data_IF_944474502856
#
_entry.id   IF_944474502856
#
_cell.length_a   1.000
_cell.length_b   1.000
_cell.length_c   1.000
_cell.angle_alpha   90.00
_cell.angle_beta   90.00
_cell.angle_gamma   90.00
#
_symmetry.space_group_name_H-M   'P 1'
#
loop_
_entity.id
_entity.type
_entity.pdbx_description
1 polymer ?
#
# COMPACT_ATOMS: atom_id res chain seq x y z
N UNK A 1 17.91 58.22 -27.15
CA UNK A 1 17.16 58.00 -25.95
C UNK A 1 16.31 57.04 -26.46
N UNK A 2 15.16 56.89 -27.14
CA UNK A 2 13.72 55.98 -27.89
C UNK A 2 14.48 55.05 -28.05
N UNK A 3 15.85 54.56 -28.28
CA UNK A 3 15.65 52.71 -29.00
C UNK A 3 16.66 52.14 -27.66
N UNK A 4 16.90 52.77 -26.68
CA UNK A 4 18.04 52.45 -25.53
C UNK A 4 16.60 51.39 -24.45
N UNK A 5 15.58 52.48 -24.57
CA UNK A 5 14.04 52.20 -23.94
C UNK A 5 13.53 51.15 -24.67
N UNK A 6 13.30 50.56 -25.93
CA UNK A 6 13.02 49.58 -26.49
C UNK A 6 13.60 47.99 -25.94
N UNK A 7 14.56 48.23 -26.39
CA UNK A 7 15.65 47.11 -25.95
C UNK A 7 15.58 46.78 -24.76
N UNK A 8 15.63 47.63 -23.68
CA UNK A 8 15.12 47.38 -21.97
C UNK A 8 14.11 47.00 -21.60
N UNK A 9 12.86 46.82 -22.50
CA UNK A 9 11.78 46.47 -22.71
C UNK A 9 11.31 44.87 -23.37
N UNK A 10 12.06 45.05 -24.33
CA UNK A 10 12.09 43.68 -24.77
C UNK A 10 13.21 42.40 -24.01
N UNK A 11 14.17 43.02 -23.59
CA UNK A 11 14.71 41.93 -22.56
C UNK A 11 13.85 42.20 -21.15
N UNK A 12 13.33 42.45 -20.53
CA UNK A 12 12.89 42.82 -19.42
C UNK A 12 11.30 41.57 -19.51
N UNK A 13 10.52 41.69 -20.46
CA UNK A 13 9.48 41.28 -21.72
C UNK A 13 9.99 39.70 -21.67
N UNK A 14 10.97 39.21 -22.28
CA UNK A 14 11.56 37.98 -22.31
C UNK A 14 12.01 37.25 -21.30
N UNK A 15 12.58 37.99 -20.39
CA UNK A 15 12.74 37.43 -19.10
C UNK A 15 11.81 36.73 -18.20
N UNK A 16 10.70 38.00 -18.14
CA UNK A 16 9.60 37.60 -17.58
C UNK A 16 8.50 36.23 -18.54
N UNK A 17 9.02 36.21 -19.82
CA UNK A 17 7.93 34.78 -20.48
C UNK A 17 9.30 34.02 -20.36
N UNK A 18 10.48 34.03 -20.25
CA UNK A 18 11.21 32.48 -19.91
C UNK A 18 10.70 31.78 -18.12
N UNK A 19 10.70 32.54 -16.97
CA UNK A 19 10.80 32.68 -15.91
C UNK A 19 9.02 32.06 -15.55
N UNK A 20 7.85 32.54 -15.97
CA UNK A 20 6.70 32.46 -16.52
C UNK A 20 6.29 30.82 -17.08
N UNK A 21 7.75 30.22 -17.91
CA UNK A 21 7.31 28.33 -18.54
C UNK A 21 7.65 27.79 -17.47
N UNK A 22 9.29 28.02 -16.98
CA UNK A 22 9.23 27.14 -16.07
C UNK A 22 8.82 26.91 -14.58
N UNK A 23 8.25 27.99 -14.03
CA UNK A 23 7.39 28.10 -12.97
C UNK A 23 5.87 27.00 -13.30
N UNK A 24 5.66 27.18 -14.54
CA UNK A 24 4.46 26.10 -14.54
C UNK A 24 4.65 24.75 -15.10
N UNK A 25 5.81 24.44 -15.49
CA UNK A 25 6.51 23.16 -15.47
C UNK A 25 6.75 22.85 -14.60
N UNK A 26 7.42 23.54 -13.32
CA UNK A 26 7.37 22.82 -12.04
C UNK A 26 6.36 22.40 -11.20
N UNK A 27 5.35 23.50 -11.62
CA UNK A 27 3.79 22.98 -10.92
C UNK A 27 3.42 21.82 -11.37
N UNK A 28 3.23 21.55 -12.79
CA UNK A 28 2.65 20.50 -13.39
C UNK A 28 3.35 19.08 -12.67
N UNK A 29 4.71 19.23 -13.21
CA UNK A 29 5.68 18.02 -12.22
C UNK A 29 5.40 18.07 -10.73
N UNK A 30 4.90 19.01 -9.99
CA UNK A 30 4.35 18.77 -9.03
C UNK A 30 3.14 17.68 -8.38
N UNK A 31 2.35 18.35 -9.20
CA UNK A 31 0.58 17.72 -9.59
C UNK A 31 1.08 16.55 -10.18
N UNK A 32 2.08 15.71 -11.01
CA UNK A 32 1.84 14.46 -11.58
C UNK A 32 2.49 13.57 -10.28
N UNK A 33 3.43 14.20 -9.82
CA UNK A 33 4.00 13.60 -8.60
C UNK A 33 3.13 13.37 -7.48
N UNK A 34 2.38 14.30 -6.82
CA UNK A 34 0.94 13.86 -6.26
C UNK A 34 0.40 12.59 -6.67
N UNK A 35 -0.38 13.01 -8.20
CA UNK A 35 -1.13 11.77 -8.94
C UNK A 35 -0.91 10.61 -8.66
N UNK A 36 1.05 10.39 -9.02
CA UNK A 36 1.60 9.30 -8.72
C UNK A 36 1.63 8.69 -7.82
N UNK A 37 1.87 9.26 -6.65
CA UNK A 37 2.30 8.75 -5.44
C UNK A 37 0.43 8.41 -4.64
N UNK A 38 -0.69 8.96 -4.82
CA UNK A 38 -1.88 8.71 -4.56
C UNK A 38 -2.71 6.93 -5.07
N UNK A 39 -2.04 7.12 -6.48
CA UNK A 39 -2.69 6.05 -7.40
C UNK A 39 -1.40 4.49 -6.28
N UNK A 40 -0.35 5.25 -6.41
CA UNK A 40 0.82 3.92 -5.59
C UNK A 40 0.40 3.85 -4.36
N UNK A 41 -0.22 4.60 -3.69
CA UNK A 41 -0.90 4.23 -2.61
C UNK A 41 -2.43 3.20 -2.67
N UNK A 42 -3.69 3.65 -3.25
CA UNK A 42 -4.58 2.65 -3.82
C UNK A 42 -4.09 1.68 -4.42
N UNK A 43 -3.25 1.55 -5.03
CA UNK A 43 -2.83 -0.25 -5.75
C UNK A 43 -2.16 -1.22 -4.24
N UNK A 44 -1.31 -0.08 -4.24
CA UNK A 44 -0.20 -0.98 -2.55
C UNK A 44 -1.43 -1.24 -1.46
N UNK A 45 -2.52 -0.40 -1.35
CA UNK A 45 -3.49 -0.72 -0.43
C UNK A 45 -4.77 -1.98 -0.94
N UNK A 46 -5.02 -2.03 -1.95
CA UNK A 46 -5.53 -2.79 -2.10
C UNK A 46 -4.96 -4.15 -2.32
N UNK A 47 -3.55 -4.93 -2.34
CA UNK A 47 -3.04 -5.71 -2.08
C UNK A 47 -3.09 -5.87 -0.54
N UNK A 48 -2.58 -5.13 0.05
CA UNK A 48 -2.78 -4.96 1.79
C UNK A 48 -4.21 -5.59 1.89
N UNK A 49 -5.28 -4.99 1.10
CA UNK A 49 -6.59 -5.26 1.69
C UNK A 49 -6.96 -6.82 1.73
N UNK A 50 -6.58 -7.49 0.62
CA UNK A 50 -6.48 -8.77 0.24
C UNK A 50 -5.61 -9.49 1.66
N UNK A 51 -4.32 -9.33 1.80
CA UNK A 51 -4.17 -10.13 3.06
C UNK A 51 -4.89 -9.86 4.31
N UNK A 52 -4.80 -8.62 4.64
CA UNK A 52 -5.64 -8.32 6.08
C UNK A 52 -6.96 -9.16 5.98
N UNK A 53 -7.71 -8.84 4.94
CA UNK A 53 -8.69 -9.81 5.21
C UNK A 53 -8.39 -11.24 5.45
N UNK A 54 -7.51 -11.66 5.18
CA UNK A 54 -7.63 -12.98 4.56
C UNK A 54 -6.88 -13.47 6.18
N UNK A 55 -6.02 -12.83 6.55
CA UNK A 55 -5.70 -12.89 8.16
C UNK A 55 -6.98 -13.01 9.33
N UNK A 56 -7.41 -11.88 8.75
CA UNK A 56 -8.84 -11.64 9.31
C UNK A 56 -9.63 -13.42 9.45
N UNK A 57 -9.97 -13.81 8.94
CA UNK A 57 -10.73 -15.47 8.39
C UNK A 57 -10.32 -15.82 8.86
N UNK A 58 -8.79 -16.21 8.38
CA UNK A 58 -7.58 -17.40 8.83
C UNK A 58 -7.84 -17.39 10.79
N UNK A 59 -7.06 -16.35 11.02
CA UNK A 59 -7.62 -15.95 12.65
C UNK A 59 -8.71 -16.38 13.33
N UNK A 60 -10.05 -16.66 12.93
CA UNK A 60 -11.13 -16.54 13.12
C UNK A 60 -11.56 -18.12 12.62
N UNK A 61 -11.15 -18.72 12.09
CA UNK A 61 -11.72 -20.24 11.75
C UNK A 61 -10.78 -20.67 12.60
N UNK A 62 -9.32 -20.35 12.73
CA UNK A 62 -8.78 -20.83 13.97
C UNK A 62 -8.45 -21.13 15.17
N UNK A 63 -9.53 -20.39 15.96
CA UNK A 63 -10.21 -19.71 16.98
C UNK A 63 -11.21 -20.79 17.19
N UNK A 64 -12.50 -20.78 16.00
CA UNK A 64 -13.48 -21.37 16.41
C UNK A 64 -13.48 -23.17 15.76
N UNK A 65 -12.95 -23.39 14.98
CA UNK A 65 -13.06 -25.11 14.39
C UNK A 65 -11.48 -25.24 13.70
N UNK A 66 -10.78 -24.94 14.29
CA UNK A 66 -9.25 -25.42 13.46
C UNK A 66 -9.85 -25.55 11.59
N UNK A 67 -8.31 -25.32 11.19
CA UNK A 67 -8.81 -24.92 9.75
C UNK A 67 -8.11 -26.24 8.84
N UNK A 68 -9.27 -26.68 8.21
CA UNK A 68 -8.28 -28.31 7.92
C UNK A 68 -7.49 -27.11 6.23
N UNK A 69 -6.36 -27.88 5.66
CA UNK A 69 -5.51 -27.68 4.49
C UNK A 69 -6.37 -27.14 3.51
N UNK A 70 -7.38 -27.40 2.65
CA UNK A 70 -8.83 -27.05 2.64
C UNK A 70 -9.22 -25.93 2.32
N UNK A 71 -9.72 -25.93 3.48
CA UNK A 71 -10.46 -24.35 3.99
C UNK A 71 -9.24 -23.28 3.99
N UNK A 72 -8.42 -23.80 4.42
CA UNK A 72 -6.83 -22.88 4.53
C UNK A 72 -6.65 -22.02 2.70
N UNK A 73 -6.45 -23.38 1.74
CA UNK A 73 -6.65 -22.97 0.34
C UNK A 73 -7.75 -22.05 -0.24
N UNK A 74 -8.51 -22.51 0.71
CA UNK A 74 -9.64 -21.70 -0.07
C UNK A 74 -9.77 -20.20 0.64
N UNK A 75 -9.38 -19.51 2.19
CA UNK A 75 -9.55 -18.44 2.49
C UNK A 75 -8.04 -17.87 1.84
N UNK A 76 -6.74 -18.51 1.08
CA UNK A 76 -5.81 -17.71 0.50
C UNK A 76 -5.86 -17.93 -0.58
N UNK A 77 -7.33 -18.12 -1.43
CA UNK A 77 -7.31 -18.18 -2.58
C UNK A 77 -6.10 -18.87 -3.53
N UNK A 78 -5.95 -20.16 -3.04
CA UNK A 78 -5.03 -20.83 -3.68
C UNK A 78 -5.04 -22.19 -3.64
N UNK A 79 -4.55 -23.15 -4.08
CA UNK A 79 -4.54 -24.32 -4.45
C UNK A 79 -4.27 -25.09 -3.09
N UNK A 80 -5.17 -26.33 -2.87
CA UNK A 80 -4.51 -27.27 -1.58
C UNK A 80 -2.90 -28.28 -2.25
N UNK A 81 -2.72 -28.10 -2.59
CA UNK A 81 -1.37 -28.43 -3.55
C UNK A 81 -0.02 -27.25 -2.83
N UNK A 82 -0.13 -26.14 -3.26
CA UNK A 82 0.04 -25.39 -2.61
C UNK A 82 0.25 -25.34 -0.77
N UNK A 83 -0.47 -24.75 -0.30
CA UNK A 83 -1.18 -24.96 1.21
C UNK A 83 -0.04 -26.42 1.86
N UNK A 84 -0.46 -27.36 1.27
CA UNK A 84 -0.01 -28.64 1.81
C UNK A 84 1.64 -28.96 1.96
N UNK A 85 2.41 -27.96 0.76
CA UNK A 85 3.37 -28.26 -0.08
C UNK A 85 4.41 -27.08 1.36
N UNK A 86 3.22 -25.63 2.00
CA UNK A 86 3.99 -24.62 2.94
C UNK A 86 3.66 -25.61 4.16
N UNK A 87 2.26 -25.96 4.77
CA UNK A 87 2.27 -27.31 5.96
C UNK A 87 3.22 -27.71 5.79
N UNK A 88 3.28 -28.93 5.19
CA UNK A 88 4.59 -30.10 5.42
C UNK A 88 6.07 -29.61 5.51
N UNK A 89 6.14 -28.06 4.58
CA UNK A 89 7.75 -27.88 5.21
C UNK A 89 7.80 -27.07 6.09
N UNK A 90 6.64 -26.57 7.19
CA UNK A 90 6.83 -26.18 8.31
C UNK A 90 7.08 -27.04 9.65
N UNK A 91 6.38 -28.24 9.38
CA UNK A 91 7.09 -29.34 10.65
C UNK A 91 8.07 -30.20 9.97
N UNK A 92 8.39 -29.79 9.32
CA UNK A 92 9.89 -31.18 8.92
C UNK A 92 9.24 -32.66 8.59
N UNK A 93 9.33 -33.19 7.06
CA UNK A 93 10.54 -33.39 6.42
C UNK A 93 9.65 -33.50 5.36
N UNK A 94 10.57 -32.85 4.04
CA UNK A 94 10.46 -33.10 2.35
C UNK A 94 10.82 -34.60 2.44
N UNK A 95 9.27 -35.14 2.34
CA UNK A 95 9.15 -36.70 2.29
C UNK A 95 8.02 -37.23 3.15
N UNK A 96 6.81 -36.57 2.53
CA UNK A 96 5.91 -37.83 2.39
C UNK A 96 4.55 -37.00 2.28
N UNK A 97 4.07 -37.27 1.00
CA UNK A 97 2.74 -36.83 0.65
C UNK A 97 1.88 -38.66 0.86
N UNK A 98 1.85 -38.83 2.35
CA UNK A 98 1.26 -39.27 2.96
C UNK A 98 -0.42 -38.54 3.30
N UNK A 99 -1.19 -39.06 3.30
CA UNK A 99 -2.63 -38.66 2.94
C UNK A 99 -3.05 -37.17 4.73
N UNK A 100 -2.50 -36.53 4.19
CA UNK A 100 -2.72 -34.77 4.83
C UNK A 100 -4.18 -34.50 5.25
N UNK A 101 -4.95 -35.95 4.84
CA UNK A 101 -6.69 -35.69 4.01
C UNK A 101 -7.30 -35.39 5.61
N UNK A 102 -6.72 -35.46 7.22
CA UNK A 102 -7.03 -35.31 8.40
C UNK A 102 -6.42 -34.03 8.79
N UNK A 103 -5.42 -33.78 8.19
CA UNK A 103 -4.33 -32.81 8.92
C UNK A 103 -5.17 -30.94 9.24
N UNK A 104 -4.83 -30.76 10.31
CA UNK A 104 -6.00 -29.32 10.87
C UNK A 104 -4.72 -28.22 11.39
N UNK A 105 -4.53 -27.31 11.05
CA UNK A 105 -4.06 -26.05 11.60
C UNK A 105 -5.24 -25.36 12.72
N UNK A 106 -4.45 -26.11 14.05
CA UNK A 106 -5.30 -25.41 15.01
C UNK A 106 -4.50 -24.35 16.14
N UNK A 107 -3.07 -24.51 15.79
CA UNK A 107 -2.78 -22.87 16.38
C UNK A 107 -2.63 -21.80 15.78
N UNK A 108 -3.09 -20.64 16.31
CA UNK A 108 -3.53 -19.59 16.20
C UNK A 108 -2.04 -19.33 15.13
N UNK A 109 -0.90 -19.04 15.57
CA UNK A 109 0.57 -18.84 15.28
C UNK A 109 1.26 -19.30 14.09
N UNK A 110 0.72 -20.93 13.96
CA UNK A 110 1.37 -21.77 13.07
C UNK A 110 0.55 -20.88 12.04
N UNK A 111 -1.06 -21.20 11.81
CA UNK A 111 -1.98 -20.74 11.04
C UNK A 111 -1.45 -19.38 10.17
N UNK A 112 -1.19 -17.95 11.06
CA UNK A 112 -0.35 -17.32 10.73
C UNK A 112 0.85 -17.14 9.95
N UNK A 113 2.05 -18.09 9.75
CA UNK A 113 2.90 -18.17 9.59
C UNK A 113 3.34 -19.06 8.48
N UNK A 114 1.74 -19.94 7.82
CA UNK A 114 1.77 -20.44 6.71
C UNK A 114 1.42 -19.45 6.12
N UNK A 115 0.49 -18.39 6.06
CA UNK A 115 0.40 -17.63 5.59
C UNK A 115 0.50 -16.50 4.94
N UNK A 116 1.51 -16.07 5.95
CA UNK A 116 2.90 -14.92 5.54
C UNK A 116 3.93 -15.80 5.11
N UNK A 117 4.11 -16.80 4.94
CA UNK A 117 4.82 -17.94 4.06
C UNK A 117 3.76 -18.08 2.35
N UNK A 118 2.72 -18.31 2.48
CA UNK A 118 2.26 -18.02 1.31
C UNK A 118 2.27 -16.64 0.68
N UNK A 119 2.23 -15.49 1.71
CA UNK A 119 2.51 -14.32 0.79
C UNK A 119 3.72 -13.65 0.60
N UNK A 120 4.36 -14.47 0.76
CA UNK A 120 6.20 -14.00 0.54
C UNK A 120 6.24 -14.81 -0.84
N UNK A 121 5.69 -16.21 -0.70
CA UNK A 121 5.89 -16.71 -1.93
C UNK A 121 5.36 -16.30 -3.36
N UNK A 122 4.04 -15.39 -3.00
CA UNK A 122 3.32 -15.16 -4.33
C UNK A 122 3.89 -13.47 -4.53
N UNK A 123 4.43 -13.04 -3.56
CA UNK A 123 5.47 -11.87 -4.15
C UNK A 123 4.27 -10.69 -3.34
N UNK A 124 3.51 -10.82 -2.93
CA UNK A 124 2.13 -9.97 -2.18
C UNK A 124 3.12 -8.94 -1.23
N UNK A 125 3.86 -9.84 0.12
CA UNK A 125 4.52 -9.24 0.69
C UNK A 125 5.75 -8.16 0.17
N UNK A 126 6.26 -8.79 -0.59
CA UNK A 126 7.44 -8.07 -1.65
C UNK A 126 6.68 -6.72 -2.41
N UNK A 127 5.51 -6.58 -3.24
CA UNK A 127 5.19 -5.73 -3.57
C UNK A 127 4.61 -5.18 -2.61
N UNK A 128 4.20 -5.22 -1.34
CA UNK A 128 3.89 -3.99 -0.62
C UNK A 128 4.36 -3.35 0.24
N UNK A 129 5.70 -4.20 0.15
CA UNK A 129 7.15 -3.21 1.06
C UNK A 129 7.86 -2.51 -0.03
N UNK A 130 8.02 -2.87 -1.67
CA UNK A 130 8.58 -2.58 -2.38
C UNK A 130 7.70 -0.73 -2.73
N UNK A 131 6.58 -1.23 -2.60
CA UNK A 131 5.16 -0.12 -2.92
C UNK A 131 5.47 1.08 -1.96
N UNK A 132 5.57 0.39 -0.62
CA UNK A 132 5.71 1.32 0.99
C UNK A 132 7.09 2.13 0.57
N UNK A 133 8.39 1.69 -0.01
CA UNK A 133 9.53 2.28 0.12
C UNK A 133 9.67 3.54 -0.89
N UNK A 134 8.50 2.90 -2.33
CA UNK A 134 8.57 3.95 -3.58
C UNK A 134 7.91 5.21 -3.01
N UNK A 135 6.88 4.87 -2.40
CA UNK A 135 5.89 5.81 -1.70
C UNK A 135 6.42 7.18 -0.78
N UNK A 136 7.02 6.70 0.27
CA UNK A 136 8.30 7.00 1.30
C UNK A 136 9.23 7.79 0.71
N UNK A 137 10.19 7.45 -0.35
CA UNK A 137 11.03 8.34 -0.83
C UNK A 137 10.03 9.51 -1.68
N UNK A 138 8.87 9.39 -2.51
CA UNK A 138 7.73 10.06 -3.49
C UNK A 138 7.75 11.59 -2.37
N UNK A 139 7.14 10.92 -1.27
CA UNK A 139 6.57 11.78 -0.15
C UNK A 139 7.60 12.68 0.23
N UNK A 140 9.00 12.40 0.12
CA UNK A 140 10.18 13.08 0.79
C UNK A 140 10.52 14.15 -0.49
N UNK A 141 10.75 13.57 -1.68
CA UNK A 141 10.87 14.04 -2.49
C UNK A 141 9.59 15.48 -3.00
N UNK A 142 8.66 15.78 -2.23
CA UNK A 142 7.80 16.64 -2.42
C UNK A 142 7.44 17.57 -1.38
N UNK A 143 8.17 17.48 -0.51
CA UNK A 143 8.17 18.05 0.65
C UNK A 143 8.07 19.24 1.24
N UNK A 144 8.24 19.94 -0.09
CA UNK A 144 8.15 21.28 -0.30
C UNK A 144 7.30 21.76 -1.11
N UNK A 145 6.30 21.56 -0.86
CA UNK A 145 5.33 21.93 -1.74
C UNK A 145 5.19 23.41 -2.16
N UNK A 146 4.78 23.91 -3.87
CA UNK A 146 4.18 25.48 -3.87
C UNK A 146 3.60 25.66 -2.96
N UNK A 147 3.33 27.44 -2.50
CA UNK A 147 2.27 27.88 -1.68
C UNK A 147 1.07 27.42 -2.25
N UNK A 148 0.59 26.89 -3.45
CA UNK A 148 -0.67 26.99 -3.64
C UNK A 148 -1.74 25.61 -3.37
N UNK A 149 -0.26 24.43 -3.55
CA UNK A 149 -0.40 23.55 -3.11
C UNK A 149 -0.34 22.56 -1.71
N UNK A 150 -0.14 23.07 -0.76
CA UNK A 150 -0.06 23.07 0.06
C UNK A 150 -0.99 22.55 1.17
N UNK A 151 -2.31 22.81 0.71
CA UNK A 151 -3.43 22.12 1.41
C UNK A 151 -3.34 20.31 0.92
N UNK A 152 -3.10 20.59 -0.49
CA UNK A 152 -3.30 18.98 -1.25
C UNK A 152 -1.88 18.26 -0.71
N UNK A 153 -0.67 18.74 -0.63
CA UNK A 153 0.29 18.14 0.13
C UNK A 153 -0.23 17.21 1.65
N UNK A 154 -0.65 18.58 2.68
CA UNK A 154 -0.93 17.86 3.92
C UNK A 154 -1.88 16.58 4.21
N UNK A 155 -2.95 16.63 3.08
CA UNK A 155 -3.86 15.72 2.97
C UNK A 155 -3.28 14.35 2.20
N UNK A 156 -2.63 14.46 1.38
CA UNK A 156 -1.50 13.41 0.95
C UNK A 156 -0.75 12.34 1.83
N UNK A 157 0.07 13.36 2.99
CA UNK A 157 0.49 12.79 4.05
C UNK A 157 0.11 12.57 5.13
N UNK A 158 -1.35 12.66 5.10
CA UNK A 158 -2.07 12.18 6.45
C UNK A 158 -2.92 10.74 5.45
N UNK A 159 -3.29 11.09 4.11
CA UNK A 159 -3.48 9.80 3.83
C UNK A 159 -1.95 8.71 3.97
N UNK A 160 -0.78 8.93 3.45
CA UNK A 160 0.72 8.33 3.73
C UNK A 160 0.59 7.90 5.12
N UNK A 161 -0.05 8.34 6.47
CA UNK A 161 0.24 8.41 7.80
C UNK A 161 -0.41 6.97 8.30
N UNK A 162 -1.91 7.06 7.48
CA UNK A 162 -2.69 5.82 7.46
C UNK A 162 -2.61 5.05 6.80
N UNK A 163 -1.76 5.00 5.26
CA UNK A 163 -1.12 3.86 4.87
C UNK A 163 -0.25 3.21 5.03
N UNK A 164 0.68 3.91 5.77
CA UNK A 164 1.52 3.14 6.61
C UNK A 164 1.19 2.19 7.61
N UNK A 165 -0.14 2.27 8.23
CA UNK A 165 -0.59 2.05 9.81
C UNK A 165 -1.34 0.62 8.92
N UNK A 166 -2.07 0.83 7.94
CA UNK A 166 -2.97 0.00 6.83
C UNK A 166 -1.36 -1.12 6.52
N UNK A 167 -0.35 -1.10 5.67
CA UNK A 167 0.53 -1.70 5.46
C UNK A 167 0.94 -2.25 6.88
N UNK A 168 1.17 -1.73 7.68
CA UNK A 168 1.86 -2.70 8.66
C UNK A 168 1.03 -3.90 9.25
N UNK A 169 -0.38 -3.54 9.12
CA UNK A 169 -1.80 -4.79 9.18
C UNK A 169 -1.20 -5.70 8.40
N UNK A 170 -0.72 -5.91 6.91
CA UNK A 170 -0.28 -7.02 6.21
C UNK A 170 0.58 -7.45 6.13
N UNK A 171 2.04 -6.55 6.99
CA UNK A 171 3.06 -7.13 6.73
C UNK A 171 3.79 -7.52 8.11
N UNK A 172 3.35 -7.41 8.93
CA UNK A 172 3.28 -7.54 10.49
C UNK A 172 2.06 -7.49 11.31
N UNK A 173 0.98 -8.73 11.01
CA UNK A 173 0.21 -8.89 11.84
C UNK A 173 0.08 -9.08 13.61
N UNK A 174 -0.49 -8.18 14.47
CA UNK A 174 -0.46 -8.15 15.72
C UNK A 174 -1.25 -7.78 16.28
N UNK A 175 -1.74 -8.34 17.50
CA UNK A 175 -2.49 -8.28 18.86
C UNK A 175 -3.63 -9.10 18.85
N UNK A 176 -4.69 -9.10 19.45
CA UNK A 176 -6.01 -9.70 19.29
C UNK A 176 -6.87 -9.71 17.87
N UNK A 177 -7.45 -10.79 17.21
CA UNK A 177 -8.26 -10.61 16.52
C UNK A 177 -8.91 -9.58 16.71
N UNK A 178 -9.73 -8.93 17.40
CA UNK A 178 -10.87 -8.15 18.13
C UNK A 178 -9.77 -6.53 17.60
N UNK A 179 -9.07 -6.23 18.19
CA UNK A 179 -8.25 -5.09 18.23
C UNK A 179 -7.65 -4.89 16.47
N UNK A 180 -7.49 -6.37 15.83
CA UNK A 180 -6.63 -5.96 14.64
C UNK A 180 -7.69 -6.05 13.69
N UNK A 181 -8.98 -6.77 13.58
CA UNK A 181 -10.07 -6.23 12.61
C UNK A 181 -10.92 -4.92 12.83
N UNK A 182 -10.65 -4.15 14.38
CA UNK A 182 -11.30 -3.07 14.23
C UNK A 182 -10.45 -1.90 13.98
N UNK A 183 -8.50 -2.24 13.70
CA UNK A 183 -8.28 -1.13 13.10
C UNK A 183 -8.24 -1.60 11.62
N UNK A 184 -8.45 -2.57 11.42
CA UNK A 184 -8.70 -2.87 9.77
C UNK A 184 -9.89 -2.12 9.13
N UNK A 185 -11.11 -2.53 10.17
CA UNK A 185 -12.64 -1.64 9.74
C UNK A 185 -12.50 -0.31 9.81
N UNK A 186 -11.12 0.18 10.49
CA UNK A 186 -10.94 1.89 10.71
C UNK A 186 -10.27 2.46 9.53
N UNK A 187 -9.55 2.21 9.38
CA UNK A 187 -8.67 2.63 8.12
C UNK A 187 -8.75 2.34 7.00
N UNK A 188 -9.46 0.95 6.54
CA UNK A 188 -9.94 1.12 5.11
C UNK A 188 -10.67 2.04 4.47
N UNK A 189 -11.86 2.41 4.94
CA UNK A 189 -12.61 3.58 4.79
C UNK A 189 -11.35 4.99 5.03
N UNK A 190 -10.50 5.03 5.65
CA UNK A 190 -10.02 6.17 6.04
C UNK A 190 -8.95 6.16 4.39
N UNK A 191 -8.45 5.19 4.36
CA UNK A 191 -7.53 4.80 2.62
C UNK A 191 -8.69 5.44 1.47
N UNK A 192 -9.37 4.63 1.45
CA UNK A 192 -10.45 5.06 0.22
C UNK A 192 -10.53 6.54 0.26
N UNK A 193 -11.05 7.25 1.64
CA UNK A 193 -11.64 8.84 1.94
C UNK A 193 -10.48 9.89 1.39
N UNK A 194 -8.96 9.40 1.60
CA UNK A 194 -8.07 10.17 1.54
C UNK A 194 -7.68 10.32 -0.32
N UNK A 195 -7.55 9.39 -0.38
CA UNK A 195 -7.24 9.01 -2.19
C UNK A 195 -8.64 9.59 -2.69
N UNK A 196 -9.80 9.93 -2.44
CA UNK A 196 -10.85 10.42 -3.24
C UNK A 196 -10.70 11.96 -2.81
N UNK A 197 -10.30 12.22 -1.61
CA UNK A 197 -10.03 13.55 -1.49
C UNK A 197 -8.52 14.60 -1.98
N UNK A 198 -7.83 13.91 -1.95
CA UNK A 198 -6.35 14.01 -2.49
C UNK A 198 -7.20 14.35 -4.21
N UNK A 199 -7.40 12.97 -4.66
CA UNK A 199 -7.91 13.47 -6.04
C UNK A 199 -8.91 14.81 -6.49
N UNK A 200 -9.59 14.74 -5.86
CA UNK A 200 -10.75 15.78 -6.24
C UNK A 200 -10.12 17.13 -5.75
N UNK A 201 -9.11 17.44 -5.12
CA UNK A 201 -8.34 18.80 -5.14
C UNK A 201 -7.12 18.89 -6.22
N UNK A 202 -6.87 18.35 -7.16
CA UNK A 202 -6.04 17.88 -8.45
C UNK A 202 -6.70 18.78 -9.21
N UNK A 203 -6.02 19.66 -10.00
CA UNK A 203 -6.18 20.32 -10.54
C UNK A 203 -6.63 19.65 -11.87
N UNK A 204 -7.53 19.71 -13.22
CA UNK A 204 -7.47 18.82 -14.39
C UNK A 204 -6.95 19.38 -15.01
#
# INVERSE_FOLDING_TARGET
>A
MKRITILVILISLFTLLAGCNSDKEEKQKYIEQVKSINEKILSSSTVSEKVINSYSKIWLEAIENGITLEKFAELLDTTNTNVNTIYSAHHMGVGLLEDNEYSKVEDFNEAITIAETHYKKTGDIETINSARASIQSAIKEIALPPEEYQSIYNELFELYKNYEKYVDLAIDPSGSLQSYTSKAQSLSPEIVSGVKAVSARLPQ
#
